data_IF_219393421593
#
_entry.id   IF_219393421593
#
_cell.length_a   1.000
_cell.length_b   1.000
_cell.length_c   1.000
_cell.angle_alpha   90.00
_cell.angle_beta   90.00
_cell.angle_gamma   90.00
#
_symmetry.space_group_name_H-M   'P 1'
#
loop_
_entity.id
_entity.type
_entity.pdbx_description
1 polymer ?
#
# COMPACT_ATOMS: atom_id res chain seq x y z
N UNK A 1 19.38 -1.36 -18.18
CA UNK A 1 19.75 -2.69 -17.25
C UNK A 1 18.01 -2.99 -17.11
N UNK A 2 17.58 -3.54 -17.99
CA UNK A 2 16.30 -3.93 -18.19
C UNK A 2 16.09 -5.68 -18.28
N UNK A 3 15.35 -6.07 -17.60
CA UNK A 3 14.89 -7.42 -17.60
C UNK A 3 13.98 -7.77 -16.04
N UNK A 4 12.96 -7.68 -15.75
CA UNK A 4 11.84 -8.03 -15.76
C UNK A 4 12.04 -8.24 -13.83
N UNK A 5 11.67 -6.93 -13.28
CA UNK A 5 10.83 -6.83 -11.69
C UNK A 5 9.38 -7.05 -12.58
N UNK A 6 8.93 -7.84 -12.84
CA UNK A 6 7.25 -8.12 -12.91
C UNK A 6 6.71 -7.42 -11.95
N UNK A 7 6.11 -6.42 -12.21
CA UNK A 7 4.99 -5.36 -11.78
C UNK A 7 3.67 -5.96 -11.78
N UNK A 8 3.62 -6.66 -10.36
CA UNK A 8 2.17 -6.76 -10.01
C UNK A 8 0.72 -5.51 -9.93
N UNK A 9 -0.29 -5.66 -11.13
CA UNK A 9 -1.15 -4.83 -11.06
C UNK A 9 -2.35 -5.64 -9.68
N UNK A 10 -2.59 -4.27 -9.41
CA UNK A 10 -3.61 -4.68 -8.12
C UNK A 10 -4.69 -3.99 -8.00
N UNK A 11 -5.79 -4.09 -8.05
CA UNK A 11 -7.20 -2.76 -7.63
C UNK A 11 -7.52 -2.67 -6.36
N UNK A 12 -7.67 -1.49 -5.98
CA UNK A 12 -8.45 -1.40 -4.40
C UNK A 12 -9.19 -0.57 -4.61
N UNK A 13 -10.58 -0.60 -4.35
CA UNK A 13 -11.96 -0.33 -3.97
C UNK A 13 -11.40 0.29 -2.34
N UNK A 14 -11.95 1.63 -2.35
CA UNK A 14 -12.41 1.78 -0.21
C UNK A 14 -13.55 2.74 -0.36
N UNK A 15 -13.89 2.75 0.69
CA UNK A 15 -15.06 3.66 0.83
C UNK A 15 -14.91 4.71 2.13
N UNK A 16 -14.38 5.49 2.05
CA UNK A 16 -14.21 6.58 2.83
C UNK A 16 -15.80 7.37 3.07
N UNK A 17 -16.09 7.15 4.25
CA UNK A 17 -17.45 8.24 4.77
C UNK A 17 -18.51 8.19 3.40
N UNK A 18 -18.59 7.18 3.16
CA UNK A 18 -19.60 7.17 2.11
C UNK A 18 -19.72 7.45 0.78
N UNK A 19 -17.96 7.49 0.26
CA UNK A 19 -17.98 8.27 -1.20
C UNK A 19 -16.34 6.74 -1.61
N UNK A 20 -17.04 6.35 -2.52
CA UNK A 20 -16.58 5.21 -2.96
C UNK A 20 -14.94 5.54 -3.87
N UNK A 21 -13.94 5.40 -4.01
CA UNK A 21 -13.22 5.61 -4.50
C UNK A 21 -12.47 4.43 -5.07
N UNK A 22 -11.90 4.17 -6.17
CA UNK A 22 -11.30 3.16 -6.98
C UNK A 22 -10.29 3.46 -7.59
N UNK A 23 -9.34 2.57 -6.98
CA UNK A 23 -8.01 3.00 -7.83
C UNK A 23 -7.05 1.73 -7.74
N UNK A 24 -5.47 1.44 -8.89
CA UNK A 24 -4.71 0.61 -9.56
C UNK A 24 -3.60 0.91 -9.03
N UNK A 25 -2.61 -0.03 -8.54
CA UNK A 25 -1.10 0.03 -8.41
C UNK A 25 -0.15 -1.14 -9.25
N UNK A 26 0.65 -0.36 -9.70
CA UNK A 26 1.76 -1.94 -10.05
C UNK A 26 2.63 -1.93 -8.78
N UNK A 27 2.80 -3.29 -8.56
CA UNK A 27 3.59 -3.16 -7.41
C UNK A 27 4.57 -3.80 -7.82
N UNK A 28 6.04 -3.63 -7.00
CA UNK A 28 7.28 -4.36 -7.40
C UNK A 28 8.11 -4.53 -6.42
N UNK A 29 8.17 -6.26 -6.17
CA UNK A 29 8.92 -6.77 -5.34
C UNK A 29 10.51 -6.11 -5.29
N UNK A 30 11.01 -6.14 -4.28
CA UNK A 30 12.20 -5.25 -3.80
C UNK A 30 12.91 -5.99 -3.03
N UNK A 31 13.58 -7.61 -3.66
CA UNK A 31 14.47 -8.52 -2.59
C UNK A 31 15.47 -8.07 -2.75
N UNK A 32 16.09 -7.30 -1.26
CA UNK A 32 17.73 -7.41 -1.39
C UNK A 32 18.39 -8.72 0.26
N UNK A 33 19.36 -8.49 0.03
CA UNK A 33 20.18 -9.49 1.43
C UNK A 33 19.74 -8.75 2.69
N UNK A 34 19.78 -6.83 2.64
CA UNK A 34 19.67 -6.41 3.58
C UNK A 34 18.19 -5.83 3.97
N UNK A 35 17.00 -6.13 3.36
CA UNK A 35 15.58 -5.61 3.70
C UNK A 35 14.47 -5.93 2.53
N UNK A 36 13.34 -6.58 2.62
CA UNK A 36 12.32 -6.86 2.03
C UNK A 36 11.05 -6.08 1.77
N UNK A 37 10.95 -5.81 0.62
CA UNK A 37 10.05 -4.62 0.45
C UNK A 37 9.09 -5.36 -0.88
N UNK A 38 8.12 -3.60 -0.67
CA UNK A 38 6.93 -3.70 -2.04
C UNK A 38 6.70 -2.54 -2.57
N UNK A 39 7.46 -2.16 -3.51
CA UNK A 39 7.16 -0.89 -3.96
C UNK A 39 5.96 -0.43 -4.44
N UNK A 40 5.09 0.72 -3.94
CA UNK A 40 3.82 0.72 -4.89
C UNK A 40 3.75 2.18 -5.65
N UNK A 41 3.49 1.99 -7.09
CA UNK A 41 2.73 3.24 -7.82
C UNK A 41 1.37 3.18 -8.76
N UNK A 42 1.00 4.11 -8.43
CA UNK A 42 -0.03 4.51 -9.25
C UNK A 42 -0.22 3.62 -10.77
N UNK A 43 -1.27 2.91 -11.13
CA UNK A 43 -1.57 2.75 -11.90
C UNK A 43 -2.55 3.80 -12.35
N UNK A 44 -3.86 3.73 -12.01
CA UNK A 44 -5.12 4.14 -12.82
C UNK A 44 -5.82 4.80 -11.49
N UNK A 45 -6.27 6.17 -11.49
CA UNK A 45 -7.15 6.17 -10.15
C UNK A 45 -7.66 8.18 -10.18
N UNK A 46 -8.18 8.16 -9.10
CA UNK A 46 -8.27 9.88 -9.02
C UNK A 46 -7.11 10.47 -7.98
N UNK A 47 -5.86 10.08 -7.96
CA UNK A 47 -4.76 10.53 -7.85
C UNK A 47 -4.21 11.13 -8.77
N UNK A 48 -3.20 11.94 -8.70
CA UNK A 48 -2.20 12.26 -9.72
C UNK A 48 -0.88 11.36 -9.72
N UNK A 49 -0.72 11.16 -8.14
CA UNK A 49 0.34 10.39 -8.04
C UNK A 49 0.06 9.55 -6.23
N UNK A 50 0.35 8.28 -6.84
CA UNK A 50 0.35 7.37 -5.68
C UNK A 50 1.34 6.72 -5.54
N UNK A 51 2.02 6.70 -4.21
CA UNK A 51 3.45 5.99 -4.25
C UNK A 51 2.99 5.36 -2.64
N UNK A 52 4.26 4.30 -2.79
CA UNK A 52 4.52 3.92 -1.05
C UNK A 52 5.02 2.58 -1.36
N UNK A 53 5.45 2.21 0.05
CA UNK A 53 6.37 1.03 -0.09
C UNK A 53 5.66 0.61 1.55
N UNK A 54 5.43 -1.41 0.83
CA UNK A 54 5.45 -2.16 2.32
C UNK A 54 7.00 -2.28 2.79
N UNK A 55 7.40 -2.32 3.92
CA UNK A 55 8.61 -2.70 4.41
C UNK A 55 8.21 -3.97 5.59
N UNK A 56 9.26 -4.99 4.86
CA UNK A 56 9.22 -6.32 5.88
C UNK A 56 10.44 -6.23 6.84
N UNK A 57 10.17 -6.07 8.13
CA UNK A 57 11.26 -5.79 9.05
C UNK A 57 11.86 -6.98 10.38
N UNK A 58 12.31 -7.71 10.01
CA UNK A 58 12.90 -9.12 10.55
C UNK A 58 13.28 -7.88 12.17
N UNK A 59 12.67 -8.44 13.27
CA UNK A 59 12.81 -7.69 15.10
C UNK A 59 13.60 -8.98 15.62
N UNK A 60 13.31 -10.02 15.43
CA UNK A 60 13.92 -11.63 16.27
C UNK A 60 13.75 -12.47 15.34
N UNK A 61 13.89 -13.58 16.18
CA UNK A 61 13.54 -15.04 15.67
C UNK A 61 11.85 -15.21 15.19
N UNK A 62 11.58 -14.86 16.07
CA UNK A 62 10.32 -14.64 16.78
C UNK A 62 9.45 -13.81 16.33
N UNK A 63 9.77 -12.83 14.97
CA UNK A 63 8.51 -11.77 14.38
C UNK A 63 9.21 -10.51 13.59
N UNK A 64 8.69 -10.06 12.75
CA UNK A 64 8.86 -9.01 11.88
C UNK A 64 7.77 -8.14 12.29
N UNK A 65 8.24 -6.91 11.87
CA UNK A 65 7.52 -5.48 11.91
C UNK A 65 7.06 -5.22 10.10
N UNK A 66 5.57 -5.15 9.84
CA UNK A 66 5.27 -4.58 9.09
C UNK A 66 4.90 -2.79 8.72
N UNK A 67 5.15 -2.25 7.62
CA UNK A 67 5.62 -1.14 7.95
C UNK A 67 4.80 -1.21 6.20
N UNK A 68 3.58 0.37 6.38
CA UNK A 68 3.32 0.73 5.12
C UNK A 68 3.34 2.48 5.12
N UNK A 69 3.95 2.77 4.40
CA UNK A 69 4.00 4.04 3.97
C UNK A 69 3.85 4.68 2.67
N UNK A 70 3.13 5.51 2.94
CA UNK A 70 2.10 5.56 1.81
C UNK A 70 2.45 7.61 1.43
N UNK A 71 2.45 8.02 0.11
CA UNK A 71 2.65 9.79 -0.49
C UNK A 71 2.01 9.57 -1.83
N UNK A 72 0.89 10.57 -1.90
CA UNK A 72 -0.10 10.86 -2.69
C UNK A 72 -0.43 12.18 -2.88
N UNK A 73 -0.75 12.48 -4.16
CA UNK A 73 -1.22 13.86 -4.69
C UNK A 73 -2.58 13.64 -5.17
N UNK A 74 -3.50 14.82 -5.30
CA UNK A 74 -4.96 14.54 -5.66
C UNK A 74 -5.24 15.17 -6.59
N UNK A 75 -5.53 14.72 -7.35
CA UNK A 75 -6.36 15.53 -8.92
C UNK A 75 -7.12 16.66 -8.65
N UNK A 76 -8.20 16.64 -7.79
CA UNK A 76 -9.45 17.21 -7.11
C UNK A 76 -9.36 18.30 -6.33
N UNK A 77 -9.49 19.13 -5.55
CA UNK A 77 -9.88 19.70 -4.54
C UNK A 77 -10.87 19.09 -3.97
N UNK A 78 -11.82 18.82 -4.02
CA UNK A 78 -12.96 17.93 -3.30
C UNK A 78 -12.70 16.62 -2.86
N UNK A 79 -12.61 16.02 -3.94
CA UNK A 79 -11.34 15.02 -3.44
C UNK A 79 -11.14 15.12 -2.14
N UNK A 80 -9.56 15.84 -2.73
CA UNK A 80 -8.61 16.29 -1.62
C UNK A 80 -9.33 16.33 0.10
N UNK A 81 -10.25 16.54 0.29
CA UNK A 81 -10.87 17.03 1.41
C UNK A 81 -10.84 15.61 2.42
N UNK A 82 -12.11 14.99 1.12
CA UNK A 82 -12.57 13.19 1.83
C UNK A 82 -11.27 12.56 2.29
N UNK A 83 -10.06 12.34 1.24
CA UNK A 83 -8.72 12.26 1.32
C UNK A 83 -8.03 11.67 2.55
N UNK A 84 -8.00 13.85 3.14
CA UNK A 84 -7.08 14.05 4.08
C UNK A 84 -7.92 13.95 5.42
N UNK A 85 -8.85 13.25 5.69
CA UNK A 85 -9.53 13.22 6.77
C UNK A 85 -9.64 11.50 7.03
N UNK A 86 -9.39 11.05 5.55
CA UNK A 86 -9.78 9.31 5.72
C UNK A 86 -8.93 8.31 5.20
N UNK A 87 -7.35 9.05 4.57
CA UNK A 87 -6.55 7.87 4.75
C UNK A 87 -5.76 7.41 5.37
N UNK A 88 -5.18 7.73 6.09
CA UNK A 88 -4.63 7.50 7.44
C UNK A 88 -5.15 6.10 8.03
N UNK A 89 -6.79 6.24 8.03
CA UNK A 89 -7.52 5.16 8.80
C UNK A 89 -7.52 3.85 7.94
N UNK A 90 -7.88 4.21 6.46
CA UNK A 90 -7.12 3.25 5.24
C UNK A 90 -6.01 2.47 5.60
N UNK A 91 -4.44 3.02 5.55
CA UNK A 91 -3.40 2.35 5.58
C UNK A 91 -3.71 1.83 6.84
N UNK A 92 -4.14 2.38 7.96
CA UNK A 92 -3.69 1.64 9.18
C UNK A 92 -5.02 0.36 8.87
N UNK A 93 -6.15 0.54 8.04
CA UNK A 93 -6.44 -0.85 8.02
C UNK A 93 -6.08 -1.81 7.67
N UNK A 94 -6.07 -1.34 6.04
CA UNK A 94 -4.61 -2.56 5.30
C UNK A 94 -3.38 -3.14 6.25
N UNK A 95 -2.70 -2.09 7.12
CA UNK A 95 -1.96 -3.18 7.81
C UNK A 95 -2.46 -4.00 8.76
N UNK A 96 -3.79 -3.49 9.57
CA UNK A 96 -3.80 -4.23 10.53
C UNK A 96 -4.68 -5.57 9.77
N UNK A 97 -5.16 -5.40 8.72
CA UNK A 97 -5.84 -6.72 7.60
C UNK A 97 -4.47 -7.76 7.29
N UNK A 98 -3.44 -6.71 7.03
CA UNK A 98 -2.14 -8.17 6.56
C UNK A 98 -1.52 -8.89 7.93
N UNK A 99 -2.22 -8.48 9.22
CA UNK A 99 -1.08 -8.84 10.29
C UNK A 99 -2.02 -9.60 10.80
N UNK A 100 -3.88 -9.67 10.49
CA UNK A 100 -4.68 -11.01 10.84
C UNK A 100 -4.84 -11.83 10.04
N UNK A 101 -4.52 -11.59 8.65
CA UNK A 101 -4.36 -12.71 7.62
C UNK A 101 -3.21 -13.50 7.99
N UNK A 102 -2.16 -12.45 8.24
CA UNK A 102 -0.72 -13.34 8.57
C UNK A 102 -0.85 -14.63 9.72
N UNK A 103 -1.64 -14.04 11.23
CA UNK A 103 -1.95 -14.46 12.21
C UNK A 103 -2.85 -15.66 11.87
N UNK A 104 -3.61 -15.92 10.86
CA UNK A 104 -4.53 -17.23 9.95
C UNK A 104 -3.79 -18.31 9.09
N UNK A 105 -2.74 -17.47 8.67
CA UNK A 105 -1.93 -18.51 8.17
C UNK A 105 -0.57 -19.17 8.48
N UNK A 106 0.04 -18.37 9.53
CA UNK A 106 1.19 -18.88 9.76
C UNK A 106 1.45 -19.11 11.43
N UNK A 107 0.11 -18.84 11.88
CA UNK A 107 -0.22 -19.06 13.65
C UNK A 107 0.09 -20.23 14.00
#
# INVERSE_FOLDING_TARGET
>A
LDSFATGYQAGMQVNIKGVRVDFSTVNTLIDHSEFLAVAMTLAEGPFKKLQGYWRFIQLSELGSKVQLELSYEIKSKLIGRIFAKGFDQVASQLVSDFVSRAGEVYA
#
